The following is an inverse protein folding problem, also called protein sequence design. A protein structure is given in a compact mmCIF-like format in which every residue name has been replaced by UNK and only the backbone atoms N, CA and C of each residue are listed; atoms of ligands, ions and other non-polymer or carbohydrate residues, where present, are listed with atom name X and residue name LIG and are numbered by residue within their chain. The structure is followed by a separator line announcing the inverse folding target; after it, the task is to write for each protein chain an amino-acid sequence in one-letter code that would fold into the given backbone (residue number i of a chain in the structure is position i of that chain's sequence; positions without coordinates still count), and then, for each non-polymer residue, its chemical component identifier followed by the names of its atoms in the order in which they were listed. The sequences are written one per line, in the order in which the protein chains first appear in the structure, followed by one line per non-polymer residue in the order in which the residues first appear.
data_IF_821687427008
#
_entry.id   IF_821687427008
#
_cell.length_a   1.000
_cell.length_b   1.000
_cell.length_c   1.000
_cell.angle_alpha   90.00
_cell.angle_beta   90.00
_cell.angle_gamma   90.00
#
_symmetry.space_group_name_H-M   'P 1'
#
loop_
_entity.id
_entity.type
_entity.pdbx_description
1 polymer ?
#
# COMPACT_ATOMS: atom_id res chain seq x y z
N UNK A 1 -57.53 22.92 51.55
CA UNK A 1 -57.27 22.73 49.96
C UNK A 1 -55.44 22.84 49.86
N UNK A 2 -55.12 21.45 49.12
CA UNK A 2 -53.78 20.96 49.03
C UNK A 2 -53.70 20.89 47.28
N UNK A 3 -52.62 21.52 46.92
CA UNK A 3 -52.49 20.75 45.48
C UNK A 3 -51.32 19.93 45.52
N UNK A 4 -51.38 18.78 44.86
CA UNK A 4 -50.92 17.36 44.79
C UNK A 4 -49.76 17.42 43.72
N UNK A 5 -48.66 16.94 43.52
CA UNK A 5 -47.55 16.87 43.11
C UNK A 5 -47.53 15.98 41.94
N UNK A 6 -47.35 16.09 40.43
CA UNK A 6 -47.06 15.66 39.70
C UNK A 6 -46.13 14.00 39.73
N UNK A 7 -46.50 13.20 39.20
CA UNK A 7 -45.37 11.52 39.23
C UNK A 7 -44.49 11.72 38.86
N UNK A 8 -43.30 11.76 39.66
CA UNK A 8 -41.68 10.66 39.12
C UNK A 8 -42.19 9.66 38.68
N UNK A 9 -41.82 9.08 37.56
CA UNK A 9 -41.36 7.43 37.27
C UNK A 9 -41.05 7.70 35.55
N UNK A 10 -39.97 7.09 35.71
CA UNK A 10 -38.76 6.69 33.84
C UNK A 10 -38.08 7.74 34.01
N UNK A 11 -36.67 7.62 34.22
CA UNK A 11 -35.78 7.39 33.49
C UNK A 11 -34.76 6.99 34.74
N UNK A 12 -34.17 5.89 34.31
CA UNK A 12 -32.91 5.55 35.53
C UNK A 12 -32.69 3.95 34.69
N UNK A 13 -31.90 3.58 34.11
CA UNK A 13 -31.07 2.45 33.60
C UNK A 13 -30.70 2.43 32.61
N UNK A 14 -29.28 2.71 32.13
CA UNK A 14 -28.54 2.59 31.01
C UNK A 14 -27.08 3.09 30.95
N UNK A 15 -26.43 2.87 31.92
CA UNK A 15 -24.84 2.85 32.40
C UNK A 15 -24.21 2.01 32.25
N UNK A 16 -23.96 1.27 31.28
CA UNK A 16 -22.93 0.22 31.75
C UNK A 16 -22.57 -0.59 30.16
N UNK A 17 -21.22 -0.40 29.82
CA UNK A 17 -21.01 -1.04 28.50
C UNK A 17 -20.70 -0.08 27.40
N UNK A 18 -19.44 0.60 27.61
CA UNK A 18 -18.51 1.13 26.32
C UNK A 18 -17.24 0.78 26.53
N UNK A 19 -16.78 -0.74 27.29
CA UNK A 19 -15.83 -1.26 27.35
C UNK A 19 -15.48 -1.65 25.86
N UNK A 20 -14.67 -1.21 24.78
CA UNK A 20 -14.25 -1.25 23.91
C UNK A 20 -12.60 -1.99 23.55
N UNK A 21 -13.01 -3.36 24.13
CA UNK A 21 -11.75 -4.24 24.03
C UNK A 21 -11.12 -4.00 22.51
N UNK A 22 -10.21 -3.36 21.66
CA UNK A 22 -9.73 -3.68 20.79
C UNK A 22 -8.85 -4.44 20.63
N UNK A 23 -9.39 -5.93 20.07
CA UNK A 23 -8.67 -7.21 19.13
C UNK A 23 -7.38 -6.67 18.87
N UNK A 24 -6.02 -6.71 18.65
CA UNK A 24 -5.27 -6.87 18.12
C UNK A 24 -5.02 -7.60 17.31
N UNK A 25 -5.59 -7.71 16.06
CA UNK A 25 -5.51 -8.88 15.26
C UNK A 25 -4.05 -8.98 13.87
N UNK A 26 -3.20 -10.24 14.82
CA UNK A 26 -2.47 -10.60 13.96
C UNK A 26 -2.51 -10.90 12.61
N UNK A 27 -1.61 -10.29 11.77
CA UNK A 27 -1.77 -11.26 10.27
C UNK A 27 -0.64 -12.46 10.38
N UNK A 28 -0.86 -13.05 10.74
CA UNK A 28 0.06 -14.21 10.34
C UNK A 28 0.00 -14.74 9.09
N UNK A 29 1.30 -15.19 8.37
CA UNK A 29 1.25 -15.85 7.31
C UNK A 29 0.14 -17.03 6.98
N UNK A 30 -0.71 -16.67 5.67
CA UNK A 30 -0.96 -17.53 4.88
C UNK A 30 -1.61 -17.37 3.69
N UNK A 31 -1.06 -17.83 2.71
CA UNK A 31 -0.93 -17.59 1.45
C UNK A 31 -2.48 -18.27 0.97
N UNK A 32 -3.14 -17.57 0.29
CA UNK A 32 -4.23 -18.42 -0.81
C UNK A 32 -4.13 -17.40 -2.25
N UNK A 33 -3.97 -17.87 -3.35
CA UNK A 33 -3.57 -17.51 -4.84
C UNK A 33 -4.76 -17.07 -5.41
N UNK A 34 -5.22 -16.05 -5.64
CA UNK A 34 -5.57 -15.46 -7.13
C UNK A 34 -4.77 -14.31 -7.84
N UNK A 35 -4.71 -14.96 -9.15
CA UNK A 35 -3.36 -14.06 -9.84
C UNK A 35 -4.09 -12.89 -10.36
N UNK A 36 -2.59 -11.49 -9.72
CA UNK A 36 -2.79 -10.47 -10.49
C UNK A 36 -1.85 -9.71 -9.63
N UNK A 37 -0.98 -8.70 -10.23
CA UNK A 37 -0.12 -7.89 -9.72
C UNK A 37 0.54 -7.59 -8.24
N UNK A 38 1.75 -8.66 -7.93
CA UNK A 38 2.08 -8.46 -6.79
C UNK A 38 2.66 -7.31 -6.61
N UNK A 39 1.55 -6.16 -5.79
CA UNK A 39 1.91 -4.81 -5.51
C UNK A 39 3.10 -4.93 -4.16
N UNK A 40 4.51 -4.68 -5.20
CA UNK A 40 5.73 -4.45 -3.98
C UNK A 40 5.76 -3.31 -3.19
N UNK A 41 5.87 -3.53 -1.71
CA UNK A 41 5.89 -1.91 -0.96
C UNK A 41 6.85 -1.26 -1.29
N UNK A 42 6.44 -0.51 -1.67
CA UNK A 42 7.40 0.97 -2.24
C UNK A 42 8.09 2.15 -0.68
N UNK A 43 8.06 1.27 0.43
CA UNK A 43 7.94 1.54 1.80
C UNK A 43 9.59 0.93 2.57
N UNK A 44 10.44 1.49 3.38
CA UNK A 44 11.17 1.43 4.14
C UNK A 44 11.41 2.29 5.69
N UNK A 45 11.50 1.44 6.26
CA UNK A 45 11.86 1.76 7.89
C UNK A 45 13.33 1.30 8.33
N UNK A 46 14.22 2.91 8.37
CA UNK A 46 15.58 2.50 8.88
C UNK A 46 15.84 1.99 9.96
N UNK A 47 16.53 1.43 11.03
CA UNK A 47 17.04 1.24 12.64
C UNK A 47 16.75 2.16 13.22
N UNK A 48 17.00 3.25 12.62
CA UNK A 48 16.74 4.59 13.68
C UNK A 48 15.45 5.20 13.70
N UNK A 49 14.68 4.18 13.58
CA UNK A 49 12.86 4.48 13.63
C UNK A 49 12.36 5.63 12.31
N UNK A 50 13.29 6.02 11.22
CA UNK A 50 13.10 6.54 10.19
C UNK A 50 12.39 6.27 9.46
N UNK A 51 11.09 6.53 8.88
CA UNK A 51 10.04 6.05 7.54
C UNK A 51 10.57 6.59 6.58
N UNK A 52 10.50 6.00 5.21
CA UNK A 52 10.46 6.17 3.85
C UNK A 52 8.93 5.80 3.15
N UNK A 53 8.52 6.62 2.00
CA UNK A 53 7.60 6.23 1.37
C UNK A 53 7.84 6.93 0.24
N UNK A 54 7.88 6.13 -0.47
CA UNK A 54 8.41 6.38 -1.96
C UNK A 54 7.35 6.38 -3.08
N UNK A 55 5.96 5.64 -2.71
CA UNK A 55 5.09 5.18 -3.61
C UNK A 55 4.33 6.77 -4.47
N UNK A 56 4.54 7.83 -3.33
CA UNK A 56 4.30 9.06 -4.33
C UNK A 56 4.95 9.10 -6.02
N UNK A 57 6.31 8.87 -5.88
CA UNK A 57 7.68 8.52 -6.82
C UNK A 57 7.06 8.06 -7.81
N UNK A 58 6.16 6.81 -7.97
CA UNK A 58 6.17 6.28 -8.92
C UNK A 58 5.46 6.29 -9.75
N UNK A 59 6.24 6.11 -11.11
CA UNK A 59 5.27 6.82 -12.38
C UNK A 59 4.13 5.65 -12.68
N UNK A 60 2.67 6.46 -12.73
CA UNK A 60 1.72 5.37 -13.28
C UNK A 60 1.28 5.55 -14.36
N UNK A 61 0.78 4.36 -15.18
CA UNK A 61 -0.49 4.39 -15.92
C UNK A 61 -1.44 4.90 -16.38
N UNK A 62 -2.02 6.00 -16.33
CA UNK A 62 -3.30 6.79 -16.19
C UNK A 62 -4.20 5.94 -17.35
N UNK A 63 -5.23 5.31 -17.89
CA UNK A 63 -6.33 5.01 -18.37
C UNK A 63 -6.78 6.27 -19.36
N UNK A 64 -7.03 5.47 -20.46
CA UNK A 64 -7.74 6.92 -21.23
C UNK A 64 -9.12 7.44 -20.76
N UNK A 65 -8.88 8.95 -20.56
CA UNK A 65 -10.61 9.19 -20.28
C UNK A 65 -10.54 9.50 -18.71
N UNK A 66 -9.61 9.23 -17.78
CA UNK A 66 -8.94 9.54 -16.71
C UNK A 66 -8.00 10.31 -15.92
N UNK A 67 -8.23 10.74 -15.41
CA UNK A 67 -7.39 12.57 -14.57
C UNK A 67 -6.07 12.01 -13.70
N UNK A 68 -5.20 11.80 -14.12
CA UNK A 68 -3.79 11.44 -12.98
C UNK A 68 -4.54 11.97 -11.41
N UNK A 69 -4.14 11.11 -10.38
CA UNK A 69 -4.35 11.96 -9.18
C UNK A 69 -2.84 13.23 -8.92
N UNK A 70 -3.31 13.45 -8.25
CA UNK A 70 -3.01 14.84 -8.17
C UNK A 70 -1.63 14.52 -7.44
N UNK A 71 -0.50 15.30 -8.42
CA UNK A 71 0.53 15.29 -7.49
C UNK A 71 1.52 13.25 -7.93
N UNK A 72 0.91 12.87 -8.51
CA UNK A 72 1.83 11.43 -9.10
C UNK A 72 2.44 11.83 -10.38
N UNK A 73 3.57 10.89 -10.35
CA UNK A 73 4.57 10.98 -12.01
C UNK A 73 3.46 10.17 -12.95
N UNK A 74 3.15 10.85 -14.23
CA UNK A 74 2.57 9.94 -15.36
C UNK A 74 3.58 9.61 -16.58
N UNK A 75 4.74 10.25 -16.43
CA UNK A 75 5.64 9.33 -17.54
C UNK A 75 6.92 9.04 -16.51
N UNK A 76 7.74 8.41 -16.97
CA UNK A 76 8.82 7.66 -16.64
C UNK A 76 9.95 8.99 -16.71
N UNK A 77 11.20 8.08 -15.40
CA UNK A 77 12.27 9.65 -15.66
C UNK A 77 12.96 9.13 -16.26
N UNK A 78 13.91 10.37 -16.96
CA UNK A 78 14.59 10.19 -17.98
C UNK A 78 16.09 10.59 -16.98
N UNK A 79 17.22 10.11 -17.54
CA UNK A 79 18.57 9.85 -16.47
C UNK A 79 19.35 9.97 -18.19
N UNK A 80 20.22 10.97 -18.41
CA UNK A 80 20.52 11.88 -19.29
C UNK A 80 22.30 11.21 -18.89
N UNK A 81 22.97 10.16 -19.33
CA UNK A 81 24.05 9.39 -20.03
C UNK A 81 25.01 10.27 -20.48
N UNK A 82 24.93 11.19 -20.49
CA UNK A 82 26.44 12.03 -21.47
C UNK A 82 27.86 11.33 -21.94
N UNK A 83 28.35 10.98 -20.34
CA UNK A 83 29.14 10.15 -20.63
C UNK A 83 29.18 8.48 -21.37
N UNK A 84 28.34 7.80 -21.11
CA UNK A 84 27.62 6.71 -21.86
C UNK A 84 27.07 6.69 -22.87
N UNK A 85 26.32 7.95 -23.58
CA UNK A 85 26.08 8.19 -24.99
C UNK A 85 25.04 7.72 -25.40
N UNK A 86 24.32 7.47 -24.15
CA UNK A 86 22.57 6.90 -24.15
C UNK A 86 22.11 7.23 -22.98
N UNK A 87 20.54 7.79 -23.32
CA UNK A 87 19.52 8.14 -22.53
C UNK A 87 18.75 6.69 -21.52
N UNK A 88 18.68 6.89 -20.08
CA UNK A 88 18.29 5.96 -19.30
C UNK A 88 16.66 6.59 -19.51
N UNK A 89 15.46 5.27 -19.63
CA UNK A 89 14.42 5.53 -18.93
C UNK A 89 14.30 4.68 -17.99
N UNK A 90 13.65 4.94 -16.54
CA UNK A 90 13.07 4.46 -14.95
C UNK A 90 11.94 4.81 -14.69
N UNK A 91 11.57 3.60 -14.49
CA UNK A 91 9.93 4.41 -13.18
C UNK A 91 11.04 3.46 -11.89
N UNK A 92 10.45 4.16 -10.75
CA UNK A 92 10.45 4.37 -9.43
C UNK A 92 9.61 3.00 -8.92
N UNK A 93 9.97 2.39 -8.56
CA UNK A 93 9.14 0.65 -7.66
C UNK A 93 8.27 0.22 -8.30
N UNK A 94 8.29 0.21 -9.80
CA UNK A 94 6.84 -0.10 -10.85
C UNK A 94 8.23 -0.15 -11.75
N UNK A 95 7.11 -1.16 -12.60
CA UNK A 95 7.66 -1.25 -14.43
C UNK A 95 7.12 0.14 -15.08
N UNK A 96 8.02 0.59 -16.43
CA UNK A 96 8.25 1.64 -16.83
C UNK A 96 6.74 1.87 -17.62
N UNK A 97 6.57 3.15 -17.45
CA UNK A 97 5.13 3.44 -17.61
C UNK A 97 4.74 2.71 -19.26
N UNK A 98 5.89 3.55 -19.86
CA UNK A 98 5.51 2.98 -21.36
C UNK A 98 5.88 1.32 -21.74
N UNK A 99 5.35 0.84 -21.95
CA UNK A 99 5.44 -0.87 -22.72
C UNK A 99 6.51 -0.84 -23.86
N UNK A 100 7.37 -1.64 -23.14
CA UNK A 100 9.15 -1.81 -23.73
C UNK A 100 8.43 -3.21 -24.59
N UNK A 101 8.88 -3.55 -26.05
CA UNK A 101 9.14 -4.77 -26.64
C UNK A 101 10.34 -5.17 -26.90
N UNK A 102 10.58 -6.27 -27.64
CA UNK A 102 11.68 -6.78 -28.03
C UNK A 102 13.15 -6.40 -27.36
N UNK A 103 12.85 -6.69 -25.91
CA UNK A 103 14.02 -6.54 -24.87
C UNK A 103 14.83 -7.94 -25.12
N UNK A 104 16.20 -7.43 -25.50
CA UNK A 104 17.55 -8.53 -25.82
C UNK A 104 17.73 -9.78 -24.28
N UNK A 105 17.32 -10.62 -24.60
CA UNK A 105 17.92 -11.70 -23.73
C UNK A 105 16.80 -11.40 -22.45
N UNK A 106 15.53 -11.27 -22.16
CA UNK A 106 14.90 -11.03 -20.76
C UNK A 106 13.43 -11.80 -22.04
N UNK A 107 13.19 -12.76 -21.11
CA UNK A 107 11.96 -13.07 -21.56
C UNK A 107 10.52 -12.58 -21.65
N UNK A 108 9.77 -12.64 -23.04
CA UNK A 108 8.72 -12.03 -23.10
C UNK A 108 7.48 -11.30 -22.40
N UNK A 109 7.51 -12.67 -21.13
CA UNK A 109 6.64 -12.16 -20.48
C UNK A 109 7.14 -11.66 -18.72
N UNK A 110 8.18 -11.01 -19.23
CA UNK A 110 8.53 -10.48 -18.24
C UNK A 110 9.04 -9.11 -18.49
N UNK A 111 8.51 -8.63 -20.18
CA UNK A 111 8.86 -7.25 -20.58
C UNK A 111 8.17 -6.19 -19.65
N UNK A 112 6.54 -6.75 -19.59
CA UNK A 112 6.02 -6.16 -18.92
C UNK A 112 6.33 -5.27 -17.65
N UNK A 113 6.98 -6.46 -16.35
CA UNK A 113 7.84 -5.68 -15.78
C UNK A 113 9.52 -5.00 -15.59
N UNK A 114 9.97 -4.47 -16.81
CA UNK A 114 10.84 -3.72 -16.83
C UNK A 114 10.85 -2.18 -16.18
N UNK A 115 11.53 -2.30 -15.50
CA UNK A 115 11.67 -0.95 -14.61
C UNK A 115 12.65 -0.29 -15.04
N UNK A 116 13.94 -0.44 -15.77
CA UNK A 116 14.50 0.63 -16.12
C UNK A 116 15.01 0.22 -17.77
N UNK A 117 15.57 0.82 -18.48
CA UNK A 117 16.33 0.67 -19.75
C UNK A 117 17.05 1.64 -20.03
N UNK A 118 17.57 1.05 -21.89
CA UNK A 118 17.65 2.07 -22.43
C UNK A 118 17.90 1.53 -24.10
N UNK A 119 18.41 2.73 -24.86
CA UNK A 119 18.10 1.84 -26.22
C UNK A 119 19.40 2.03 -26.95
N UNK A 120 20.35 1.46 -28.04
CA UNK A 120 20.96 1.32 -28.73
C UNK A 120 20.35 1.02 -30.03
N UNK A 121 20.42 2.09 -30.53
CA UNK A 121 20.05 1.53 -32.52
C UNK A 121 18.18 1.48 -32.37
N UNK A 122 18.11 0.02 -32.34
CA UNK A 122 16.96 -0.21 -32.38
C UNK A 122 16.25 -1.58 -31.32
N UNK A 123 17.40 -1.39 -30.36
CA UNK A 123 17.49 -2.74 -29.64
C UNK A 123 17.08 -1.98 -28.49
N UNK A 124 16.16 -2.54 -27.09
CA UNK A 124 16.26 -2.27 -25.95
C UNK A 124 16.91 -3.28 -25.17
N UNK A 125 17.40 -2.63 -24.10
CA UNK A 125 18.56 -3.20 -22.94
C UNK A 125 17.75 -2.85 -22.09
N UNK A 126 17.47 -4.17 -20.92
CA UNK A 126 16.77 -3.93 -19.64
C UNK A 126 17.72 -3.77 -18.43
N UNK A 127 17.79 -2.78 -17.48
CA UNK A 127 18.62 -2.55 -16.57
C UNK A 127 18.11 -3.58 -15.28
N UNK A 128 17.25 -4.14 -15.66
CA UNK A 128 16.30 -4.88 -14.28
C UNK A 128 15.16 -5.02 -14.10
N UNK A 129 14.44 -5.89 -13.55
CA UNK A 129 12.79 -5.97 -13.50
C UNK A 129 12.73 -5.26 -12.03
N UNK A 130 11.12 -4.66 -12.41
CA UNK A 130 10.41 -4.13 -11.39
C UNK A 130 10.72 -4.99 -9.71
N UNK A 131 10.77 -3.86 -8.56
CA UNK A 131 11.27 -4.30 -7.57
C UNK A 131 10.84 -3.04 -6.70
N UNK A 132 10.31 -3.24 -5.49
CA UNK A 132 9.95 -1.93 -4.24
C UNK A 132 10.90 -2.05 -2.97
N UNK A 133 11.54 -3.08 -3.14
CA UNK A 133 12.71 -3.62 -2.21
C UNK A 133 13.16 -2.08 -1.93
N UNK A 134 12.87 -1.71 -1.20
CA UNK A 134 13.72 -0.23 -0.14
C UNK A 134 14.35 -0.66 0.55
N UNK A 135 16.38 -0.40 0.66
CA UNK A 135 16.76 -0.79 1.80
C UNK A 135 17.59 0.28 2.30
N UNK A 136 17.06 0.88 3.50
CA UNK A 136 17.89 1.35 4.34
C UNK A 136 19.67 1.55 4.25
N UNK A 137 20.58 2.26 3.35
CA UNK A 137 22.13 2.22 4.01
C UNK A 137 22.03 3.41 4.36
N UNK A 138 22.56 3.35 5.79
CA UNK A 138 22.93 4.59 6.61
C UNK A 138 21.88 5.65 6.67
N UNK A 139 22.34 6.59 5.89
CA UNK A 139 21.52 8.40 5.61
C UNK A 139 20.78 8.16 4.36
N UNK A 140 20.91 7.09 3.26
CA UNK A 140 20.45 7.07 1.84
C UNK A 140 19.52 6.03 1.91
N UNK A 141 19.14 5.94 1.24
CA UNK A 141 18.02 5.00 0.47
C UNK A 141 18.28 4.05 -0.78
N UNK A 142 18.24 2.65 -0.92
CA UNK A 142 19.02 2.20 -2.08
C UNK A 142 17.55 1.38 -2.07
N UNK A 143 17.08 1.47 -3.85
CA UNK A 143 16.67 0.70 -4.34
C UNK A 143 17.65 -0.55 -5.40
N UNK A 144 17.43 -1.52 -5.51
CA UNK A 144 17.97 -2.55 -6.62
C UNK A 144 17.01 -2.81 -7.64
N UNK A 145 17.49 -2.88 -9.13
CA UNK A 145 16.84 -3.75 -10.32
C UNK A 145 17.79 -4.97 -10.30
N UNK A 146 17.37 -5.96 -10.57
CA UNK A 146 18.07 -7.22 -10.95
C UNK A 146 17.54 -7.94 -12.12
N UNK A 147 18.22 -8.38 -13.07
CA UNK A 147 17.71 -9.67 -13.82
C UNK A 147 17.07 -8.74 -15.16
N UNK A 148 17.89 -8.39 -15.73
CA UNK A 148 17.98 -7.57 -16.72
C UNK A 148 18.50 -8.04 -17.78
N UNK A 149 18.81 -7.51 -18.84
CA UNK A 149 19.13 -7.71 -19.81
C UNK A 149 20.83 -8.92 -19.69
N UNK A 150 21.55 -9.76 -20.62
CA UNK A 150 22.61 -10.17 -19.98
C UNK A 150 23.87 -9.17 -20.08
N UNK A 151 25.21 -9.16 -19.66
CA UNK A 151 26.07 -8.53 -19.49
C UNK A 151 27.20 -9.09 -20.88
N UNK A 152 27.61 -7.91 -21.22
CA UNK A 152 28.39 -8.15 -22.35
C UNK A 152 27.66 -7.85 -23.81
N UNK A 153 28.38 -7.46 -24.95
CA UNK A 153 27.71 -7.43 -26.12
C UNK A 153 27.18 -9.01 -26.52
N UNK A 154 26.08 -8.97 -26.37
CA UNK A 154 25.63 -9.85 -27.18
C UNK A 154 26.18 -10.11 -28.50
N UNK A 155 27.21 -10.48 -29.03
CA UNK A 155 28.12 -10.55 -29.90
C UNK A 155 27.90 -12.55 -29.55
N UNK A 156 26.72 -13.05 -30.45
CA UNK A 156 26.75 -14.54 -30.99
C UNK A 156 27.88 -14.39 -32.54
N UNK A 157 28.37 -13.58 -32.43
CA UNK A 157 29.94 -13.56 -33.50
C UNK A 157 31.07 -13.16 -33.04
N UNK A 158 31.48 -13.24 -31.34
CA UNK A 158 32.85 -13.05 -31.30
C UNK A 158 33.08 -14.43 -30.38
N UNK A 159 32.57 -15.78 -30.85
CA UNK A 159 33.06 -16.81 -30.40
C UNK A 159 34.11 -17.21 -32.09
N UNK A 160 34.58 -16.51 -32.61
CA UNK A 160 35.52 -17.11 -33.52
C UNK A 160 36.68 -16.39 -33.70
N UNK A 161 36.70 -15.23 -32.36
CA UNK A 161 38.12 -14.41 -31.90
C UNK A 161 38.77 -14.64 -31.20
N UNK A 162 39.25 -15.88 -31.49
CA UNK A 162 40.64 -16.47 -30.68
C UNK A 162 41.21 -15.32 -29.41
N UNK A 163 41.22 -15.94 -28.57
CA UNK A 163 41.84 -16.12 -27.23
C UNK A 163 43.17 -15.18 -27.72
N UNK A 164 42.99 -13.84 -26.99
CA UNK A 164 44.30 -12.42 -26.82
C UNK A 164 45.16 -13.15 -25.96
N UNK A 165 45.78 -14.21 -26.10
CA UNK A 165 46.75 -14.68 -25.36
C UNK A 165 48.34 -13.70 -25.78
N UNK A 166 48.46 -13.03 -25.15
CA UNK A 166 50.04 -12.15 -25.17
C UNK A 166 51.26 -12.89 -26.40
N UNK A 167 51.20 -11.95 -27.43
CA UNK A 167 52.22 -12.38 -28.36
C UNK A 167 53.78 -12.59 -27.46
N UNK A 168 53.99 -14.04 -26.85
CA UNK A 168 55.11 -14.63 -26.44
C UNK A 168 55.20 -15.75 -25.87
N UNK A 169 54.11 -16.10 -25.43
CA UNK A 169 54.02 -17.36 -25.06
C UNK A 169 54.57 -18.97 -26.04
N UNK A 170 56.04 -19.31 -26.31
CA UNK A 170 55.88 -20.40 -27.12
C UNK A 170 55.63 -21.38 -26.06
N UNK A 171 54.35 -22.70 -26.24
CA UNK A 171 54.36 -23.65 -25.52
C UNK A 171 54.92 -24.99 -26.71
N UNK A 172 55.80 -25.89 -26.20
CA UNK A 172 56.15 -27.22 -27.24
C UNK A 172 55.72 -28.31 -27.06
N UNK A 173 54.59 -28.44 -27.32
CA UNK A 173 54.08 -29.88 -27.50
C UNK A 173 54.45 -31.05 -28.09
N UNK A 174 54.73 -32.09 -27.13
CA UNK A 174 55.77 -33.08 -28.15
C UNK A 174 54.66 -33.50 -29.38
N UNK A 175 54.54 -33.99 -30.22
CA UNK A 175 54.67 -34.85 -31.43
C UNK A 175 54.94 -36.39 -30.85
N UNK A 176 53.36 -37.17 -31.09
CA UNK A 176 53.63 -38.48 -30.68
C UNK A 176 52.61 -38.90 -32.15
N UNK A 177 53.23 -39.29 -33.23
CA UNK A 177 53.02 -39.92 -34.59
C UNK A 177 52.94 -41.19 -34.14
N UNK A 178 51.77 -42.49 -33.82
CA UNK A 178 51.66 -43.56 -34.12
C UNK A 178 50.52 -43.92 -35.04
N UNK A 179 50.60 -44.02 -36.01
CA UNK A 179 49.81 -44.74 -37.38
C UNK A 179 48.80 -46.11 -37.11
N UNK A 180 47.35 -46.18 -38.00
CA UNK A 180 47.31 -47.19 -38.28
C UNK A 180 45.54 -47.08 -39.31
N UNK A 181 46.42 -47.59 -40.40
CA UNK A 181 45.41 -48.64 -41.19
C UNK A 181 43.74 -47.96 -42.05
N UNK A 182 44.25 -47.95 -43.20
CA UNK A 182 43.08 -48.05 -44.28
C UNK A 182 41.99 -48.57 -44.21
N UNK A 183 40.67 -48.42 -45.16
CA UNK A 183 40.25 -49.32 -45.87
C UNK A 183 38.80 -48.26 -46.31
N UNK A 184 38.43 -48.67 -47.55
CA UNK A 184 37.65 -48.20 -48.73
C UNK A 184 36.30 -49.36 -48.17
N UNK A 185 35.23 -48.90 -48.63
CA UNK A 185 33.87 -49.09 -49.17
C UNK A 185 32.58 -48.42 -49.07
N UNK A 186 32.24 -48.37 -50.31
CA UNK A 186 31.02 -47.65 -51.05
C UNK A 186 29.88 -48.41 -50.13
N UNK A 187 28.53 -47.66 -49.99
CA UNK A 187 27.30 -48.01 -50.53
C UNK A 187 26.43 -48.60 -49.32
N UNK A 188 25.06 -47.98 -49.76
CA UNK A 188 23.36 -48.28 -49.48
C UNK A 188 23.65 -48.30 -48.13
N UNK A 189 22.95 -47.19 -47.21
CA UNK A 189 21.23 -47.36 -46.39
C UNK A 189 20.94 -45.91 -46.00
N UNK A 190 19.87 -45.63 -46.91
CA UNK A 190 19.14 -44.32 -46.06
C UNK A 190 18.50 -44.62 -44.82
N UNK A 191 17.57 -44.26 -43.87
CA UNK A 191 16.97 -44.95 -42.64
C UNK A 191 17.91 -45.08 -41.38
N UNK A 192 18.66 -43.80 -40.95
CA UNK A 192 18.69 -43.57 -39.44
C UNK A 192 19.26 -42.44 -39.12
N UNK A 193 19.00 -40.95 -40.34
CA UNK A 193 19.36 -39.40 -39.62
C UNK A 193 18.76 -38.73 -38.97
N UNK A 194 17.69 -39.10 -38.39
CA UNK A 194 16.35 -37.94 -37.95
C UNK A 194 16.69 -38.14 -36.39
N UNK A 195 17.04 -39.37 -35.83
CA UNK A 195 17.15 -39.55 -34.15
C UNK A 195 18.43 -38.83 -33.71
N UNK A 196 19.49 -38.59 -34.42
CA UNK A 196 20.75 -37.90 -34.32
C UNK A 196 20.51 -36.27 -33.96
N UNK A 197 19.95 -35.84 -34.80
CA UNK A 197 19.25 -34.48 -35.19
C UNK A 197 18.81 -34.05 -33.86
N UNK A 198 17.42 -34.79 -33.38
CA UNK A 198 17.26 -34.44 -32.39
C UNK A 198 18.03 -34.34 -30.94
N UNK A 199 18.98 -35.34 -31.07
CA UNK A 199 19.76 -35.28 -29.47
C UNK A 199 20.44 -34.22 -29.55
N UNK A 200 20.91 -33.93 -30.48
CA UNK A 200 22.02 -32.75 -30.62
C UNK A 200 21.50 -31.68 -30.26
N UNK A 201 20.21 -31.11 -30.99
CA UNK A 201 19.29 -30.26 -30.71
C UNK A 201 18.88 -29.93 -29.06
N UNK A 202 18.52 -30.93 -28.25
CA UNK A 202 18.45 -30.86 -27.20
C UNK A 202 19.66 -30.77 -26.26
N UNK A 203 20.43 -31.74 -26.70
CA UNK A 203 22.24 -30.98 -25.91
C UNK A 203 22.23 -29.30 -25.95
N UNK A 204 22.27 -28.85 -27.12
CA UNK A 204 22.25 -27.41 -27.55
C UNK A 204 21.44 -26.60 -26.75
N UNK A 205 19.79 -27.26 -26.83
CA UNK A 205 18.96 -26.25 -25.63
C UNK A 205 19.46 -26.49 -24.16
N UNK A 206 20.16 -28.04 -23.61
CA UNK A 206 21.00 -27.75 -22.37
C UNK A 206 21.69 -27.08 -22.11
N UNK A 207 22.66 -26.71 -22.98
CA UNK A 207 23.72 -26.40 -23.05
C UNK A 207 23.63 -24.47 -22.86
N UNK A 208 22.36 -24.04 -23.70
CA UNK A 208 22.00 -22.82 -24.13
C UNK A 208 21.61 -22.31 -22.49
N UNK A 209 20.57 -23.26 -22.40
CA UNK A 209 19.99 -22.87 -21.04
C UNK A 209 21.11 -23.20 -19.37
N UNK A 210 21.84 -23.60 -19.65
CA UNK A 210 23.09 -23.52 -18.77
C UNK A 210 23.86 -22.43 -18.69
N UNK A 211 23.93 -22.10 -19.86
CA UNK A 211 24.62 -20.71 -20.74
C UNK A 211 23.45 -19.39 -19.76
N UNK A 212 22.91 -19.93 -19.31
CA UNK A 212 21.29 -18.53 -19.67
C UNK A 212 21.81 -18.64 -17.87
N UNK A 213 22.02 -19.61 -16.82
CA UNK A 213 21.93 -19.46 -15.79
C UNK A 213 23.79 -18.97 -15.14
N UNK A 214 24.14 -19.13 -16.14
CA UNK A 214 25.94 -18.45 -15.78
C UNK A 214 25.70 -17.34 -16.37
N UNK A 215 25.17 -16.54 -16.47
CA UNK A 215 25.72 -15.38 -17.48
C UNK A 215 24.96 -14.67 -16.96
N UNK A 216 25.90 -13.68 -16.69
CA UNK A 216 25.52 -11.95 -15.91
C UNK A 216 24.72 -10.94 -16.34
N UNK A 217 23.77 -10.87 -15.52
CA UNK A 217 22.30 -9.84 -15.94
C UNK A 217 22.82 -8.89 -15.53
N UNK A 218 22.25 -7.34 -16.30
CA UNK A 218 22.48 -6.31 -15.57
C UNK A 218 21.76 -5.99 -14.50
N UNK A 219 21.95 -4.99 -13.86
CA UNK A 219 21.48 -4.72 -12.99
C UNK A 219 21.78 -3.08 -12.76
N UNK A 220 20.71 -2.31 -12.02
CA UNK A 220 20.71 -1.19 -11.73
C UNK A 220 20.41 -0.62 -10.44
N UNK A 221 21.47 0.44 -9.45
CA UNK A 221 21.21 0.46 -8.19
C UNK A 221 21.05 1.97 -8.45
N UNK A 222 19.78 2.30 -8.10
CA UNK A 222 19.29 3.91 -7.19
C UNK A 222 19.34 4.12 -6.27
N UNK A 223 20.11 5.41 -6.29
CA UNK A 223 20.52 5.92 -4.54
C UNK A 223 19.56 7.18 -4.62
N UNK A 224 18.54 7.02 -3.76
CA UNK A 224 18.12 8.08 -3.23
C UNK A 224 19.00 9.55 -2.31
N UNK A 225 18.56 10.75 -2.64
CA UNK A 225 18.77 11.68 -2.17
C UNK A 225 17.90 12.82 -1.80
N UNK A 226 17.40 13.02 -0.33
CA UNK A 226 16.36 13.98 -0.40
C UNK A 226 16.57 15.30 -0.10
N UNK A 227 15.54 15.67 -0.83
CA UNK A 227 15.16 17.30 -1.30
C UNK A 227 14.18 17.81 -0.54
N UNK A 228 14.82 18.96 0.36
CA UNK A 228 13.24 19.45 1.05
C UNK A 228 12.41 20.68 0.70
N UNK A 229 13.33 20.70 -1.04
CA UNK A 229 12.57 21.53 -1.97
C UNK A 229 10.92 21.28 -2.50
N UNK A 230 9.45 22.12 -1.97
CA UNK A 230 8.69 21.03 -3.00
C UNK A 230 8.24 21.82 -3.86
N UNK A 231 8.80 23.04 -4.69
CA UNK A 231 8.73 23.43 -5.63
C UNK A 231 10.05 22.38 -7.32
N UNK A 232 11.01 21.06 -6.73
CA UNK A 232 11.90 20.72 -7.41
C UNK A 232 10.86 19.09 -7.26
N UNK A 233 10.87 18.85 -8.92
CA UNK A 233 10.23 17.82 -8.77
C UNK A 233 11.48 17.25 -8.62
N UNK A 234 10.54 15.91 -8.51
CA UNK A 234 11.64 14.09 -8.49
C UNK A 234 12.60 14.31 -9.57
N UNK A 235 13.79 13.98 -9.96
CA UNK A 235 14.31 13.97 -10.75
C UNK A 235 15.75 13.02 -10.95
N UNK A 236 15.80 11.96 -12.15
CA UNK A 236 16.78 11.00 -12.25
C UNK A 236 18.44 11.39 -12.73
N UNK A 237 19.37 11.10 -12.12
CA UNK A 237 20.99 10.94 -12.69
C UNK A 237 21.19 9.92 -12.71
N UNK A 238 21.99 10.23 -13.73
CA UNK A 238 22.64 8.83 -14.13
C UNK A 238 24.73 8.96 -13.55
N UNK A 239 24.82 7.99 -12.62
CA UNK A 239 25.90 8.82 -12.06
C UNK A 239 27.29 7.88 -12.40
N UNK A 240 27.23 6.49 -12.89
CA UNK A 240 28.52 6.07 -13.56
C UNK A 240 27.95 4.59 -13.80
N UNK A 241 28.74 3.77 -14.76
CA UNK A 241 28.20 2.08 -15.13
C UNK A 241 29.71 1.45 -14.46
N UNK A 242 30.05 0.27 -14.13
CA UNK A 242 30.91 -0.83 -14.16
C UNK A 242 31.55 -1.15 -15.52
N UNK A 243 33.17 -0.93 -15.84
CA UNK A 243 33.63 -1.73 -16.63
C UNK A 243 33.09 -2.61 -17.33
N UNK A 244 32.42 -3.65 -16.73
CA UNK A 244 31.35 -4.56 -17.41
C UNK A 244 30.51 -4.45 -18.05
N UNK A 245 29.68 -3.28 -17.81
CA UNK A 245 28.55 -2.95 -18.05
C UNK A 245 27.40 -3.83 -17.82
N UNK A 246 27.46 -4.17 -16.15
CA UNK A 246 26.96 -5.33 -15.57
C UNK A 246 25.92 -4.27 -14.66
N UNK A 247 26.64 -2.91 -14.15
CA UNK A 247 25.89 -2.69 -13.20
C UNK A 247 25.67 -0.98 -13.09
N UNK A 248 24.91 -0.25 -12.97
CA UNK A 248 24.16 1.38 -13.51
C UNK A 248 24.08 1.41 -12.29
N UNK A 249 24.85 2.76 -11.91
CA UNK A 249 24.29 3.44 -10.92
C UNK A 249 23.87 4.85 -11.31
N UNK A 250 22.81 5.28 -10.17
CA UNK A 250 21.76 6.21 -10.80
C UNK A 250 21.64 7.24 -9.18
N UNK A 251 21.72 8.26 -9.10
CA UNK A 251 20.96 9.28 -8.23
C UNK A 251 20.11 9.75 -8.53
N UNK A 252 18.71 9.45 -7.25
CA UNK A 252 17.18 10.23 -7.44
C UNK A 252 17.33 11.24 -6.53
N UNK A 253 16.70 12.62 -6.65
CA UNK A 253 16.62 13.63 -5.82
C UNK A 253 14.94 13.05 -6.13
N UNK A 254 14.57 13.54 -4.00
CA UNK A 254 12.86 13.10 -3.89
C UNK A 254 13.13 13.35 -2.71
N UNK A 255 11.77 14.52 -2.58
CA UNK A 255 11.16 14.74 -1.31
C UNK A 255 10.68 14.13 -0.05
N UNK A 256 10.02 12.98 -1.00
CA UNK A 256 9.65 11.80 -0.31
C UNK A 256 10.67 10.68 0.27
N UNK A 257 11.90 11.20 -0.27
CA UNK A 257 13.40 9.95 0.30
C UNK A 257 13.68 10.60 1.45
N UNK A 258 13.00 11.67 2.06
CA UNK A 258 13.94 12.28 3.65
C UNK A 258 12.65 11.61 4.60
N UNK A 259 13.39 11.49 5.39
CA UNK A 259 12.95 10.32 6.74
C UNK A 259 11.81 11.32 7.27
N UNK A 260 10.94 10.89 7.44
CA UNK A 260 9.66 10.90 7.65
C UNK A 260 9.76 10.35 9.32
N UNK A 261 9.17 11.13 10.30
CA UNK A 261 8.55 10.07 11.45
C UNK A 261 7.56 9.58 11.12
N UNK A 262 7.92 7.64 11.12
CA UNK A 262 6.16 7.21 10.96
C UNK A 262 4.96 8.13 11.72
N UNK A 263 4.09 7.65 10.64
CA UNK A 263 2.50 8.11 11.38
C UNK A 263 2.25 7.18 12.54
N UNK A 264 1.96 7.95 13.36
CA UNK A 264 2.30 7.32 14.84
C UNK A 264 2.00 5.57 14.59
N UNK A 265 3.18 5.12 15.38
CA UNK A 265 2.93 3.94 16.07
C UNK A 265 2.02 4.34 16.50
N UNK A 266 1.29 2.44 16.64
CA UNK A 266 -0.43 2.47 17.39
C UNK A 266 0.35 2.28 19.12
N UNK A 267 -0.13 3.63 19.71
CA UNK A 267 0.16 4.11 21.12
C UNK A 267 0.27 5.16 21.18
N UNK A 268 1.08 5.92 19.82
CA UNK A 268 1.12 7.75 20.75
C UNK A 268 -0.38 8.58 20.70
N UNK A 269 -0.44 8.88 21.56
CA UNK A 269 -1.32 9.88 21.55
C UNK A 269 -1.42 11.02 20.78
N UNK A 270 -2.41 11.75 20.06
CA UNK A 270 -2.13 12.82 19.14
C UNK A 270 -2.29 13.91 20.00
N UNK A 271 -1.72 14.84 19.79
CA UNK A 271 -1.14 16.15 20.89
C UNK A 271 -2.73 16.61 20.45
N UNK A 272 -3.82 16.82 20.53
CA UNK A 272 -4.86 17.29 20.66
C UNK A 272 -5.85 16.30 21.90
N UNK A 273 -5.85 14.78 21.83
CA UNK A 273 -5.68 14.29 23.28
C UNK A 273 -4.77 14.21 24.42
N UNK A 274 -3.75 14.84 24.35
CA UNK A 274 -2.61 15.27 25.25
C UNK A 274 -3.41 16.72 25.87
N UNK A 275 -3.78 17.43 25.13
CA UNK A 275 -4.55 19.03 25.69
C UNK A 275 -5.65 18.66 26.40
N UNK A 276 -6.57 17.77 25.92
CA UNK A 276 -7.99 17.49 26.22
C UNK A 276 -7.80 16.92 27.84
N UNK A 277 -6.61 15.72 27.68
CA UNK A 277 -6.25 14.89 29.23
C UNK A 277 -5.97 16.53 30.38
N UNK A 278 -4.95 16.95 29.93
CA UNK A 278 -5.08 18.28 30.66
C UNK A 278 -5.76 19.18 30.89
N UNK A 279 -6.85 19.77 30.11
CA UNK A 279 -7.76 20.62 30.55
C UNK A 279 -9.20 19.76 31.60
N UNK A 280 -8.98 18.40 31.56
CA UNK A 280 -10.18 17.68 32.10
C UNK A 280 -9.22 17.83 33.43
N UNK A 281 -8.29 17.69 33.67
CA UNK A 281 -7.43 17.44 34.86
C UNK A 281 -7.68 18.56 35.39
N UNK A 282 -7.77 19.98 34.59
CA UNK A 282 -7.62 20.97 35.02
C UNK A 282 -8.86 21.57 35.82
N UNK A 283 -9.18 21.22 35.14
CA UNK A 283 -11.29 21.49 35.57
C UNK A 283 -11.44 20.63 36.35
N UNK A 284 -11.54 19.17 37.15
CA UNK A 284 -11.53 18.13 38.15
C UNK A 284 -10.61 19.15 39.27
N UNK A 285 -9.86 19.36 39.33
CA UNK A 285 -8.82 19.94 40.48
C UNK A 285 -9.49 21.25 40.49
N UNK A 286 -9.80 22.12 39.65
CA UNK A 286 -10.67 23.29 39.81
C UNK A 286 -12.05 23.06 41.03
N UNK A 287 -12.62 22.57 40.52
CA UNK A 287 -14.13 21.70 40.85
C UNK A 287 -13.70 20.54 42.28
N UNK A 288 -12.98 20.24 42.74
CA UNK A 288 -13.16 19.04 43.66
C UNK A 288 -12.42 20.82 44.57
N UNK A 289 -11.04 21.07 44.61
CA UNK A 289 -10.51 22.02 45.03
C UNK A 289 -11.47 22.58 45.56
N UNK A 290 -12.32 23.89 44.49
CA UNK A 290 -13.10 24.74 45.18
C UNK A 290 -14.46 24.43 45.85
N UNK A 291 -14.83 22.85 45.75
CA UNK A 291 -15.74 22.46 46.45
C UNK A 291 -15.01 22.03 47.85
N UNK A 292 -14.25 21.74 48.36
CA UNK A 292 -13.34 21.19 49.49
C UNK A 292 -13.05 22.61 50.02
N UNK A 293 -12.92 23.87 49.27
CA UNK A 293 -12.49 25.38 49.65
C UNK A 293 -14.21 25.70 50.37
N UNK A 294 -14.60 25.75 49.52
CA UNK A 294 -16.03 26.49 49.88
C UNK A 294 -16.88 25.63 51.16
N UNK A 295 -16.52 24.53 51.03
CA UNK A 295 -17.38 23.13 52.03
C UNK A 295 -16.63 23.65 53.42
N UNK A 296 -15.41 23.45 53.87
CA UNK A 296 -14.07 23.41 54.95
C UNK A 296 -14.11 24.53 55.18
N UNK A 297 -13.86 25.76 54.71
CA UNK A 297 -13.40 27.41 54.75
C UNK A 297 -14.94 28.37 54.94
N UNK A 298 -15.14 27.96 54.04
CA UNK A 298 -17.00 28.88 54.01
C UNK A 298 -18.25 28.49 54.09
N UNK A 299 -18.00 27.30 54.77
CA UNK A 299 -19.36 26.61 54.91
C UNK A 299 -20.50 27.05 54.03
N UNK A 300 -20.59 26.77 52.98
CA UNK A 300 -21.29 26.90 52.01
C UNK A 300 -22.12 25.04 51.88
N UNK A 301 -23.30 25.54 51.46
CA UNK A 301 -24.16 23.96 52.12
C UNK A 301 -24.98 23.69 50.32
N UNK A 302 -25.38 22.78 49.94
CA UNK A 302 -25.41 22.28 48.93
C UNK A 302 -25.07 23.16 47.26
N UNK A 303 -25.84 23.26 46.13
CA UNK A 303 -25.81 23.92 45.26
C UNK A 303 -24.43 25.15 45.16
N UNK A 304 -24.60 25.93 46.08
CA UNK A 304 -23.66 26.94 46.17
C UNK A 304 -22.15 26.81 46.47
N UNK A 305 -21.86 24.77 46.66
CA UNK A 305 -20.74 24.58 46.97
C UNK A 305 -20.10 24.57 45.47
N UNK A 306 -20.15 24.85 44.31
CA UNK A 306 -19.54 24.34 43.34
C UNK A 306 -19.20 26.01 42.97
N UNK A 307 -18.22 26.57 42.94
CA UNK A 307 -17.48 27.64 42.02
C UNK A 307 -18.11 28.26 40.99
N UNK A 308 -18.37 29.03 40.91
CA UNK A 308 -19.14 29.82 39.71
C UNK A 308 -20.32 28.79 38.82
N UNK A 309 -21.17 28.10 39.53
CA UNK A 309 -22.18 27.54 39.11
C UNK A 309 -23.00 27.75 38.25
N UNK A 310 -23.10 29.52 37.75
CA UNK A 310 -24.01 29.71 36.18
C UNK A 310 -23.50 29.17 35.59
N UNK A 311 -21.89 29.15 35.29
CA UNK A 311 -21.34 29.06 34.07
C UNK A 311 -20.83 27.53 33.75
N UNK A 312 -21.09 27.06 35.25
CA UNK A 312 -20.80 25.18 34.70
C UNK A 312 -22.37 24.51 34.02
N UNK A 313 -23.39 25.20 34.97
CA UNK A 313 -24.81 24.94 34.23
C UNK A 313 -25.08 25.15 32.72
N UNK A 314 -24.40 26.55 32.39
CA UNK A 314 -24.72 27.02 31.12
C UNK A 314 -24.07 25.96 29.96
N UNK A 315 -21.98 25.72 30.32
CA UNK A 315 -21.67 24.80 29.56
C UNK A 315 -22.51 23.14 30.05
N UNK A 316 -22.71 22.41 30.38
CA UNK A 316 -23.71 21.28 30.86
C UNK A 316 -24.82 21.26 29.93
N UNK A 317 -25.83 22.66 30.03
CA UNK A 317 -26.29 22.69 29.00
C UNK A 317 -26.74 22.43 27.71
N UNK A 318 -25.41 23.38 27.25
CA UNK A 318 -24.88 23.45 26.27
C UNK A 318 -24.18 22.19 25.08
N UNK A 319 -23.69 21.54 26.11
CA UNK A 319 -23.32 20.12 25.51
C UNK A 319 -24.63 19.10 25.98
N UNK A 320 -25.50 19.28 26.80
CA UNK A 320 -26.54 18.19 26.66
C UNK A 320 -27.73 18.66 25.50
N UNK A 321 -27.75 19.68 24.71
CA UNK A 321 -28.57 20.03 23.87
C UNK A 321 -28.14 20.19 22.54
N UNK A 322 -26.13 19.98 22.39
CA UNK A 322 -25.69 19.79 20.98
C UNK A 322 -25.90 17.76 21.08
N UNK A 323 -25.58 17.11 22.35
CA UNK A 323 -25.66 15.80 22.05
C UNK A 323 -26.78 15.65 21.68
N UNK A 324 -28.10 15.95 22.21
CA UNK A 324 -29.62 15.67 21.65
C UNK A 324 -29.82 16.36 20.21
N UNK A 325 -29.02 17.27 19.70
CA UNK A 325 -29.15 16.97 18.29
C UNK A 325 -28.40 16.51 17.43
N UNK A 326 -27.16 15.99 17.67
CA UNK A 326 -26.48 15.52 17.00
C UNK A 326 -27.39 13.87 16.90
N UNK A 327 -27.69 13.10 18.35
CA UNK A 327 -28.46 11.77 18.54
C UNK A 327 -29.42 11.72 17.75
N UNK A 328 -30.69 13.11 17.82
CA UNK A 328 -31.43 13.07 16.86
C UNK A 328 -31.46 13.39 15.62
N UNK A 329 -30.61 13.83 15.06
CA UNK A 329 -30.18 13.74 13.72
C UNK A 329 -29.61 12.85 12.62
N UNK A 330 -28.77 11.82 14.05
CA UNK A 330 -28.55 10.46 13.41
C UNK A 330 -29.84 9.44 13.46
N UNK A 331 -30.66 10.11 14.61
CA UNK A 331 -31.68 8.92 14.52
C UNK A 331 -32.36 9.28 13.52
N UNK A 332 -32.88 9.70 12.64
CA UNK A 332 -33.36 10.61 11.18
C UNK A 332 -32.79 9.96 10.12
N UNK A 333 -31.48 9.56 10.13
CA UNK A 333 -30.48 8.74 9.12
C UNK A 333 -30.79 6.65 8.96
N UNK A 334 -31.41 6.39 10.59
CA UNK A 334 -31.79 4.88 10.86
C UNK A 334 -33.45 4.90 9.72
N UNK A 335 -33.44 4.48 8.67
CA UNK A 335 -34.75 4.07 8.39
C UNK A 335 -35.34 3.09 9.55
N UNK A 336 -36.06 4.39 10.43
CA UNK A 336 -37.26 3.28 10.90
C UNK A 336 -38.34 2.84 9.67
N UNK A 337 -38.27 1.62 9.47
CA UNK A 337 -39.19 0.46 9.36
C UNK A 337 -40.91 1.32 9.83
N UNK A 338 -40.76 2.11 9.80
CA UNK A 338 -42.57 2.52 10.11
C UNK A 338 -43.75 2.26 8.74
N UNK A 339 -43.19 0.65 9.24
CA UNK A 339 -44.97 0.04 8.20
C UNK A 339 -45.97 0.82 8.30
N UNK A 340 -46.31 1.42 7.50
CA UNK A 340 -47.96 2.18 7.29
C UNK A 340 -48.36 0.77 7.52
N UNK A 341 -49.22 0.27 8.52
CA UNK A 341 -50.69 -0.63 9.17
C UNK A 341 -51.35 -0.28 8.01
N UNK A 342 -51.22 -0.83 6.86
CA UNK A 342 -52.84 -0.45 6.20
C UNK A 342 -54.00 -1.68 6.64
N UNK A 343 -54.47 -0.98 7.53
CA UNK A 343 -56.10 -1.72 8.24
C UNK A 343 -56.33 -2.48 6.43
N UNK A 344 -55.96 -3.76 6.51
CA UNK A 344 -56.54 -4.58 5.74
C UNK A 344 -57.83 -4.76 6.10
N UNK A 345 -59.26 -4.20 5.63
CA UNK A 345 -60.43 -4.45 5.83
C UNK A 345 -61.01 -5.36 5.11
N UNK A 346 -60.61 -6.68 5.34
CA UNK A 346 -61.23 -7.80 4.65
C UNK A 346 -62.45 -8.48 5.35
N UNK A 347 -63.85 -8.67 4.72
CA UNK A 347 -64.79 -8.65 5.53
C UNK A 347 -64.77 -10.34 5.87
N UNK A 348 -65.73 -10.49 6.93
CA UNK A 348 -65.92 -11.87 7.70
C UNK A 348 -64.72 -12.41 8.58
N UNK A 349 -65.21 -12.48 9.59
CA UNK A 349 -64.34 -13.17 10.44
C UNK A 349 -64.35 -13.19 11.91
N UNK A 350 -65.35 -12.50 12.66
CA UNK A 350 -66.42 -13.65 13.52
C UNK A 350 -65.30 -13.94 14.98
N UNK A 351 -65.02 -12.98 16.12
CA UNK A 351 -64.88 -13.26 17.50
C UNK A 351 -64.64 -11.91 18.27
N UNK A 352 -64.99 -11.57 19.72
CA UNK A 352 -65.05 -10.31 20.45
C UNK A 352 -64.98 -9.46 19.71
N UNK A 353 -65.59 -8.28 20.42
CA UNK A 353 -66.27 -8.29 21.62
C UNK A 353 -67.15 -7.18 21.49
N UNK A 354 -68.49 -7.51 21.50
CA UNK A 354 -69.87 -7.11 21.41
C UNK A 354 -70.59 -6.58 22.75
N UNK A 355 -70.55 -6.99 23.82
CA UNK A 355 -70.64 -6.67 25.06
C UNK A 355 -69.91 -4.90 25.83
N UNK A 356 -68.96 -4.88 24.92
CA UNK A 356 -68.28 -3.47 25.45
C UNK A 356 -69.57 -1.97 24.00
N UNK A 357 -70.18 -2.78 23.33
CA UNK A 357 -70.30 -1.74 22.17
C UNK A 357 -72.34 -1.48 23.15
N UNK A 358 -73.03 -2.47 23.84
CA UNK A 358 -74.17 -2.13 24.54
C UNK A 358 -74.12 -1.78 25.75
N UNK A 359 -72.80 -1.07 26.26
CA UNK A 359 -72.66 -0.55 27.23
C UNK A 359 -72.90 0.76 27.16
N UNK A 360 -72.32 1.43 25.52
CA UNK A 360 -72.52 2.64 25.31
C UNK A 360 -73.84 3.41 24.99
N UNK A 361 -75.00 2.21 24.85
CA UNK A 361 -76.37 2.03 24.08
C UNK A 361 -77.29 2.47 25.68
N UNK A 362 -76.92 1.46 26.50
CA UNK A 362 -77.59 1.77 27.72
C UNK A 362 -77.40 3.24 28.50
N UNK A 363 -75.89 3.73 28.26
CA UNK A 363 -75.90 4.96 28.94
C UNK A 363 -76.33 5.86 28.27
N UNK A 364 -76.71 5.86 27.06
CA UNK A 364 -77.75 6.90 26.24
C UNK A 364 -78.90 7.03 26.49
N UNK A 365 -79.66 6.36 26.61
CA UNK A 365 -80.98 6.17 26.99
C UNK A 365 -81.21 6.61 28.51
N UNK A 366 -80.49 6.20 29.46
CA UNK A 366 -80.79 6.88 30.85
C UNK A 366 -80.51 8.53 30.98
N UNK A 367 -80.75 9.13 29.69
CA UNK A 367 -80.05 10.71 30.03
C UNK A 367 -81.31 11.49 29.59
N UNK A 368 -82.48 10.93 28.93
CA UNK A 368 -83.72 11.30 28.74
C UNK A 368 -84.95 10.60 28.91
N UNK A 369 -84.59 10.44 29.95
CA UNK A 369 -86.56 10.39 30.80
C UNK A 369 -86.20 10.08 32.68
N UNK A 370 -85.68 11.37 33.15
CA UNK A 370 -86.07 12.37 33.99
C UNK A 370 -86.07 14.23 34.01
#
# INVERSE_FOLDING_TARGET
MHPRNPPRSLLLLALAALGGVAHAEEPDKTSTSTSSAVVTPCVATATSGAFFDLRPDTAIVVPEGEKAPKGSPVQDYLARGWDYGHNFTLNLCGAVVEPVEDVVGVDRDLWRNVSAYYEIGRKVYSLGLESGALVPRGRKLVLQYTGGSPCGESEKEKDKRAFGVHEGARYKGYDDDEDSGSRHSSKDKDEDEDDEKEKDKEKEKEKEKEKEKTMRRKSATISFLCDHDPETPTAASFVGTDPEECAYFFEVRSQHACAMAEPHKPGSVGPGSVFAIIFFIAVAVYVLGGVFYQRNVAHARGWRQLPNYSLWAGIWSFLVDIFTILTSSCSRIIPRRRGYHTLSRSPNGRSRNRDDENRLIDQLDEEWDD
#
